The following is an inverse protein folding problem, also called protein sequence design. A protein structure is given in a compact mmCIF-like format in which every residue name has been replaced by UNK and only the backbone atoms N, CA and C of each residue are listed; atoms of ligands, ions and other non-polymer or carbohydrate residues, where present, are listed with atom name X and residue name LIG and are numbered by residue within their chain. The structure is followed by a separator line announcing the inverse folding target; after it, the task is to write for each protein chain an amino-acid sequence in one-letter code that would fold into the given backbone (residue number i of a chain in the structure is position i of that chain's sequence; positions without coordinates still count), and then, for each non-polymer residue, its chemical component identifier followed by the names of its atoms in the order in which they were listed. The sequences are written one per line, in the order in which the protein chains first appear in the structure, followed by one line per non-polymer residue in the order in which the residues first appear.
data_IF_616251228917
#
_entry.id   IF_616251228917
#
_cell.length_a   1.000
_cell.length_b   1.000
_cell.length_c   1.000
_cell.angle_alpha   90.00
_cell.angle_beta   90.00
_cell.angle_gamma   90.00
#
_symmetry.space_group_name_H-M   'P 1'
#
loop_
_entity.id
_entity.type
_entity.pdbx_description
1 polymer ?
#
# COMPACT_ATOMS: atom_id res chain seq x y z
N UNK A 1 19.61 -3.07 -12.45
CA UNK A 1 18.61 -1.84 -11.64
C UNK A 1 17.64 -1.93 -12.76
N UNK A 2 16.31 -2.73 -12.10
CA UNK A 2 15.08 -2.90 -12.48
C UNK A 2 14.73 -1.59 -13.11
N UNK A 3 14.42 -1.37 -14.43
CA UNK A 3 13.71 -0.47 -14.71
C UNK A 3 11.99 -0.18 -14.28
N UNK A 4 12.01 0.65 -13.54
CA UNK A 4 10.53 1.21 -13.79
C UNK A 4 9.57 0.55 -15.08
N UNK A 5 8.35 -0.40 -14.39
CA UNK A 5 6.97 -0.25 -15.76
C UNK A 5 6.05 0.29 -14.81
N UNK A 6 5.67 0.98 -16.20
CA UNK A 6 4.41 1.45 -16.20
C UNK A 6 3.10 0.58 -16.93
N UNK A 7 1.81 0.98 -16.44
CA UNK A 7 0.72 0.15 -16.35
C UNK A 7 -0.23 1.07 -17.35
N UNK A 8 -0.89 0.80 -17.92
CA UNK A 8 -2.15 1.19 -18.55
C UNK A 8 -3.29 1.83 -17.72
N UNK A 9 -4.24 2.05 -17.95
CA UNK A 9 -5.17 3.25 -17.12
C UNK A 9 -6.31 2.00 -16.78
N UNK A 10 -7.06 1.60 -16.00
CA UNK A 10 -7.72 0.57 -15.47
C UNK A 10 -9.23 1.18 -16.91
N UNK A 11 -10.01 0.14 -17.33
CA UNK A 11 -11.38 0.18 -17.65
C UNK A 11 -12.24 0.65 -16.69
N UNK A 12 -13.34 1.45 -17.32
CA UNK A 12 -14.49 1.92 -16.48
C UNK A 12 -15.42 0.83 -15.53
N UNK A 13 -16.00 0.95 -14.78
CA UNK A 13 -16.84 0.03 -14.12
C UNK A 13 -17.84 -0.14 -14.85
N UNK A 14 -18.30 0.68 -15.78
CA UNK A 14 -19.32 0.15 -16.50
C UNK A 14 -19.30 -1.07 -17.90
N UNK A 15 -17.96 -0.61 -18.25
CA UNK A 15 -17.12 -1.51 -19.03
C UNK A 15 -16.75 -2.88 -18.74
N UNK A 16 -16.58 -3.00 -17.24
CA UNK A 16 -16.14 -4.40 -16.56
C UNK A 16 -17.33 -4.82 -15.87
N UNK A 17 -18.43 -4.07 -16.44
CA UNK A 17 -19.48 -4.53 -15.83
C UNK A 17 -20.84 -6.03 -17.11
N UNK A 18 -19.81 -5.43 -17.74
CA UNK A 18 -20.70 -6.34 -19.42
C UNK A 18 -19.73 -6.85 -20.36
N UNK A 19 -18.05 -6.56 -20.04
CA UNK A 19 -17.15 -7.17 -21.05
C UNK A 19 -16.29 -8.19 -19.67
N UNK A 20 -16.01 -9.60 -19.77
CA UNK A 20 -15.15 -10.05 -18.95
C UNK A 20 -13.87 -10.24 -19.25
N UNK A 21 -13.42 -9.45 -20.59
CA UNK A 21 -12.13 -9.16 -20.53
C UNK A 21 -11.85 -7.91 -19.58
N UNK A 22 -12.50 -6.50 -19.55
CA UNK A 22 -12.40 -5.50 -18.83
C UNK A 22 -12.69 -5.89 -17.45
N UNK A 23 -13.04 -6.79 -17.30
CA UNK A 23 -13.25 -7.09 -15.82
C UNK A 23 -11.97 -7.97 -15.05
N UNK A 24 -11.65 -8.40 -16.05
CA UNK A 24 -10.23 -9.31 -15.36
C UNK A 24 -9.04 -8.10 -15.33
N UNK A 25 -9.09 -6.86 -16.49
CA UNK A 25 -7.88 -5.88 -16.44
C UNK A 25 -8.21 -5.53 -14.62
N UNK A 26 -9.77 -5.04 -14.43
CA UNK A 26 -10.27 -4.19 -13.61
C UNK A 26 -9.66 -4.91 -12.15
N UNK A 27 -9.81 -6.28 -12.11
CA UNK A 27 -9.33 -7.13 -11.28
C UNK A 27 -7.76 -7.17 -10.95
N UNK A 28 -7.00 -7.44 -12.00
CA UNK A 28 -5.50 -7.21 -12.16
C UNK A 28 -5.43 -5.82 -11.96
N UNK A 29 -5.90 -4.77 -12.26
CA UNK A 29 -4.87 -3.33 -12.07
C UNK A 29 -5.65 -3.33 -10.22
N UNK A 30 -6.82 -3.47 -9.46
CA UNK A 30 -7.20 -3.35 -8.55
C UNK A 30 -5.70 -4.51 -7.21
N UNK A 31 -5.19 -5.50 -7.91
CA UNK A 31 -4.78 -6.24 -7.35
C UNK A 31 -3.39 -5.63 -7.13
N UNK A 32 -2.78 -4.95 -8.18
CA UNK A 32 -1.81 -4.44 -8.43
C UNK A 32 -1.53 -2.92 -7.20
N UNK A 33 -2.65 -2.11 -7.46
CA UNK A 33 -3.10 -1.52 -6.06
C UNK A 33 -3.02 -1.24 -4.82
N UNK A 34 -3.56 -2.73 -4.38
CA UNK A 34 -3.58 -3.48 -3.41
C UNK A 34 -1.87 -3.86 -2.82
N UNK A 35 -1.11 -3.95 -3.81
CA UNK A 35 0.42 -4.40 -4.16
C UNK A 35 0.70 -3.00 -3.42
N UNK A 36 0.95 -2.08 -3.82
CA UNK A 36 1.46 -0.49 -4.19
C UNK A 36 1.34 -0.01 -2.79
N UNK A 37 0.23 -0.19 -1.70
CA UNK A 37 -0.36 0.20 -0.37
C UNK A 37 0.18 -0.77 0.46
N UNK A 38 0.58 -2.09 0.18
CA UNK A 38 1.38 -2.85 1.04
C UNK A 38 2.87 -2.39 1.20
N UNK A 39 3.57 -2.04 -0.23
CA UNK A 39 4.83 -1.53 0.19
C UNK A 39 5.12 -0.24 0.75
N UNK A 40 4.42 0.52 0.30
CA UNK A 40 4.09 1.98 1.05
C UNK A 40 4.15 1.60 2.42
N UNK A 41 2.86 1.06 3.36
CA UNK A 41 3.52 0.15 4.58
C UNK A 41 4.56 -0.11 5.20
N UNK A 42 5.63 -0.66 4.43
CA UNK A 42 6.65 -1.49 4.48
C UNK A 42 7.93 -0.56 4.32
N UNK A 43 7.65 0.65 3.67
CA UNK A 43 8.49 1.62 3.09
C UNK A 43 8.05 2.64 5.15
N UNK A 44 7.40 2.90 5.73
CA UNK A 44 6.81 3.35 6.43
C UNK A 44 7.80 2.61 7.64
N UNK A 45 7.63 0.84 7.41
CA UNK A 45 7.98 0.26 9.19
C UNK A 45 9.76 0.14 8.69
N UNK A 46 10.86 0.41 7.70
CA UNK A 46 11.40 0.40 7.82
C UNK A 46 12.08 1.66 8.17
N UNK A 47 11.64 2.97 7.92
CA UNK A 47 11.61 4.51 8.31
C UNK A 47 11.54 4.01 10.23
N UNK A 48 11.09 3.52 10.89
CA UNK A 48 10.01 3.51 11.63
C UNK A 48 11.50 2.66 12.31
N UNK A 49 11.92 1.59 11.59
CA UNK A 49 12.81 0.57 12.59
C UNK A 49 14.09 1.47 12.65
N UNK A 50 14.57 2.18 11.41
CA UNK A 50 15.67 3.20 11.41
C UNK A 50 15.57 4.31 12.62
N UNK A 51 14.58 4.64 12.62
CA UNK A 51 13.86 5.81 14.01
C UNK A 51 14.27 5.24 15.67
N UNK A 52 13.99 4.29 15.45
CA UNK A 52 14.31 3.18 16.52
C UNK A 52 15.56 3.15 16.58
N UNK A 53 16.60 2.75 15.87
CA UNK A 53 17.88 2.65 15.97
C UNK A 53 18.62 3.43 15.96
N UNK A 54 18.13 5.03 15.91
CA UNK A 54 18.66 6.48 15.73
C UNK A 54 18.48 6.88 17.11
N UNK A 55 17.74 6.98 17.39
CA UNK A 55 17.29 7.93 18.76
C UNK A 55 17.21 6.88 19.86
N UNK A 56 17.50 5.09 19.82
CA UNK A 56 18.00 5.11 21.26
C UNK A 56 16.29 4.66 22.07
N UNK A 57 16.70 5.59 23.39
CA UNK A 57 16.34 5.45 24.58
C UNK A 57 15.07 6.95 24.52
N UNK A 58 15.42 7.54 23.22
CA UNK A 58 14.77 9.07 23.50
C UNK A 58 13.11 8.80 21.88
N UNK A 59 13.21 7.06 21.42
CA UNK A 59 12.24 6.69 20.60
C UNK A 59 10.96 6.87 20.68
N UNK A 60 10.38 6.66 22.30
CA UNK A 60 9.27 6.89 22.82
C UNK A 60 8.69 8.56 22.28
N UNK A 61 9.05 9.56 22.20
CA UNK A 61 9.03 11.16 21.26
C UNK A 61 9.16 11.08 20.46
N UNK A 62 10.44 10.62 20.35
CA UNK A 62 10.67 11.43 18.63
C UNK A 62 10.41 10.74 16.91
N UNK A 63 9.65 9.68 17.63
CA UNK A 63 9.30 8.15 16.60
C UNK A 63 7.49 7.93 16.69
N UNK A 64 7.33 8.22 18.06
CA UNK A 64 5.95 8.40 17.67
C UNK A 64 4.20 8.35 16.70
N UNK A 65 5.08 9.51 15.87
CA UNK A 65 4.52 9.60 14.85
C UNK A 65 4.81 8.47 13.57
N UNK A 66 5.63 8.21 13.07
CA UNK A 66 6.22 6.81 12.11
C UNK A 66 5.37 5.73 13.11
N UNK A 67 5.14 5.81 14.23
CA UNK A 67 4.51 4.88 14.97
C UNK A 67 2.97 4.54 15.08
N UNK A 68 2.29 5.37 14.52
CA UNK A 68 0.44 6.39 14.94
C UNK A 68 0.49 5.66 13.01
N UNK A 69 1.58 6.53 12.42
CA UNK A 69 1.11 6.19 11.13
C UNK A 69 1.26 4.54 10.45
N UNK A 70 2.13 4.04 10.85
CA UNK A 70 2.25 2.87 10.90
C UNK A 70 1.32 1.87 11.06
N UNK A 71 0.41 2.44 12.48
CA UNK A 71 -0.68 1.62 12.66
C UNK A 71 -1.63 2.10 11.90
N UNK A 72 -1.65 2.92 11.53
CA UNK A 72 -3.05 3.72 10.46
C UNK A 72 -3.06 3.33 9.07
N UNK A 73 -2.01 3.27 8.30
CA UNK A 73 -1.54 2.46 7.10
C UNK A 73 -1.94 0.68 7.07
N UNK A 74 -1.48 -0.07 8.43
CA UNK A 74 -1.87 -0.81 9.16
C UNK A 74 -3.52 -1.58 8.95
N UNK A 75 -4.57 -0.48 9.51
CA UNK A 75 -5.84 -0.84 9.65
C UNK A 75 -6.22 -0.52 8.42
N UNK A 76 -6.05 0.52 7.60
CA UNK A 76 -6.25 1.09 6.08
C UNK A 76 -6.13 0.02 5.29
N UNK A 77 -4.73 -0.84 5.43
CA UNK A 77 -4.61 -2.20 4.34
C UNK A 77 -5.20 -3.38 4.44
N UNK A 78 -5.13 -3.65 5.90
CA UNK A 78 -6.28 -4.74 6.41
C UNK A 78 -7.95 -4.52 5.45
N UNK A 79 -8.19 -3.42 6.08
CA UNK A 79 -9.73 -2.76 5.18
C UNK A 79 -9.69 -3.35 3.93
N UNK A 80 -8.62 -2.91 2.90
CA UNK A 80 -8.68 -2.98 1.81
C UNK A 80 -8.38 -4.31 1.13
N UNK A 81 -7.50 -5.62 1.81
CA UNK A 81 -7.33 -6.86 1.58
C UNK A 81 -9.09 -7.59 2.05
N UNK A 82 -9.43 -7.00 2.81
CA UNK A 82 -10.58 -8.15 3.73
C UNK A 82 -11.91 -7.71 2.74
N UNK A 83 -11.66 -6.23 1.81
CA UNK A 83 -13.34 -6.09 0.47
C UNK A 83 -13.58 -7.35 -0.11
N UNK A 84 -13.97 -8.24 0.12
CA UNK A 84 -14.74 -9.45 -0.62
C UNK A 84 -16.12 -8.86 -0.95
#
# INVERSE_FOLDING_TARGET
MAQHQSYPSPPSAEEARTNPIALLELREHVAREKLVKIEEQKLVREELKLCYRREGVNHISKCKHLALEYIRLMKENKEAINLN
#
